data_IF_511951643127
#
_entry.id   IF_511951643127
#
_cell.length_a   1.000
_cell.length_b   1.000
_cell.length_c   1.000
_cell.angle_alpha   90.00
_cell.angle_beta   90.00
_cell.angle_gamma   90.00
#
_symmetry.space_group_name_H-M   'P 1'
#
loop_
_entity.id
_entity.type
_entity.pdbx_description
1 polymer ?
#
# COMPACT_ATOMS: atom_id res chain seq x y z
N UNK A 1 4.99 9.51 18.87
CA UNK A 1 6.05 7.88 18.21
C UNK A 1 4.82 7.41 17.14
N UNK A 2 5.07 7.22 16.39
CA UNK A 2 3.88 5.88 15.45
C UNK A 2 4.78 4.66 16.03
N UNK A 3 3.76 3.92 16.73
CA UNK A 3 4.05 2.66 17.23
C UNK A 3 3.73 1.90 15.97
N UNK A 4 4.47 0.97 15.55
CA UNK A 4 4.84 -0.42 14.59
C UNK A 4 4.42 0.33 12.97
N UNK A 5 4.77 1.35 12.81
CA UNK A 5 5.34 1.80 11.83
C UNK A 5 6.16 0.67 10.43
N UNK A 6 5.61 -0.23 9.13
CA UNK A 6 6.09 -1.01 9.03
C UNK A 6 7.15 -0.55 7.57
N UNK A 7 8.23 -1.03 7.37
CA UNK A 7 8.84 -0.62 6.74
C UNK A 7 8.59 -0.68 4.63
N UNK A 8 7.49 -1.38 5.01
CA UNK A 8 6.45 -1.71 3.55
C UNK A 8 5.44 -1.64 3.87
N UNK A 9 4.51 -0.97 2.45
CA UNK A 9 2.80 -0.44 2.89
C UNK A 9 2.47 -1.21 1.60
N UNK A 10 1.54 -1.90 1.65
CA UNK A 10 0.77 -1.94 0.24
C UNK A 10 1.75 -2.66 -0.95
N UNK A 11 2.83 -3.35 -1.07
CA UNK A 11 4.01 -3.67 -1.91
C UNK A 11 4.69 -2.17 -2.13
N UNK A 12 4.87 -1.36 -1.32
CA UNK A 12 5.37 0.11 -1.96
C UNK A 12 6.51 0.18 -0.97
N UNK A 13 7.75 0.35 -0.89
CA UNK A 13 8.92 1.30 0.14
C UNK A 13 8.29 2.17 1.01
N UNK A 14 8.08 2.25 1.99
CA UNK A 14 7.96 3.32 2.87
C UNK A 14 9.44 4.78 2.50
N UNK A 15 8.80 5.96 2.52
CA UNK A 15 9.87 6.71 1.88
C UNK A 15 9.89 7.88 3.19
N UNK A 16 8.52 8.52 3.63
CA UNK A 16 8.44 9.28 4.39
C UNK A 16 7.15 9.16 5.05
N UNK A 17 6.53 9.41 6.03
CA UNK A 17 5.64 9.78 7.00
C UNK A 17 5.37 10.94 8.00
N UNK A 18 4.28 11.43 8.51
CA UNK A 18 3.90 12.41 8.85
C UNK A 18 2.38 11.88 9.93
N UNK A 19 2.34 12.77 11.15
CA UNK A 19 1.24 12.36 12.03
C UNK A 19 0.73 14.01 11.91
N UNK A 20 -0.85 13.54 11.58
CA UNK A 20 -1.80 14.76 11.51
C UNK A 20 -2.29 15.06 13.04
N UNK A 21 -1.97 14.38 13.70
CA UNK A 21 -2.94 14.66 15.08
C UNK A 21 -2.55 16.14 16.00
N UNK A 22 -1.53 16.30 15.62
CA UNK A 22 -1.47 17.45 16.84
C UNK A 22 -0.16 19.03 15.41
N UNK A 23 -1.31 20.36 15.69
CA UNK A 23 -0.61 21.39 14.51
C UNK A 23 -0.77 21.23 13.18
N UNK A 24 -1.82 20.10 12.70
CA UNK A 24 -2.14 20.25 11.45
C UNK A 24 -3.72 20.08 10.84
N UNK A 25 -3.89 21.12 10.22
CA UNK A 25 -5.30 21.91 9.83
C UNK A 25 -6.00 20.54 8.57
N UNK A 26 -6.89 19.84 9.22
CA UNK A 26 -7.55 19.22 8.08
C UNK A 26 -8.60 20.19 7.04
N UNK A 27 -8.19 20.36 5.73
CA UNK A 27 -8.69 21.71 5.16
C UNK A 27 -9.91 20.90 4.16
N UNK A 28 -9.91 19.74 4.13
CA UNK A 28 -10.99 19.40 3.32
C UNK A 28 -10.75 19.17 1.88
N UNK A 29 -9.93 20.06 1.08
CA UNK A 29 -9.35 20.48 0.00
C UNK A 29 -8.70 19.39 -0.72
N UNK A 30 -8.72 17.94 -0.69
CA UNK A 30 -8.83 16.69 -1.40
C UNK A 30 -9.71 16.32 -1.59
N UNK A 31 -10.20 15.72 -2.78
CA UNK A 31 -11.50 15.53 -3.20
C UNK A 31 -10.89 13.98 -4.00
N UNK A 32 -11.10 12.63 -2.57
CA UNK A 32 -10.65 11.23 -2.69
C UNK A 32 -11.95 11.17 -2.59
N UNK A 33 -11.88 9.67 -3.65
CA UNK A 33 -12.89 9.16 -3.19
C UNK A 33 -12.68 7.21 -3.34
N UNK A 34 -13.20 6.39 -2.66
CA UNK A 34 -12.99 4.99 -2.60
C UNK A 34 -13.74 3.92 -2.87
N UNK A 35 -13.50 3.46 -3.72
CA UNK A 35 -14.83 2.20 -4.23
C UNK A 35 -14.91 1.32 -2.82
N UNK A 36 -16.49 0.81 -2.15
CA UNK A 36 -16.58 0.75 -1.59
C UNK A 36 -17.44 -0.87 -1.66
N UNK A 37 -16.96 -2.03 -1.30
CA UNK A 37 -17.70 -3.35 -1.69
C UNK A 37 -19.26 -3.65 -2.34
N UNK A 38 -20.13 -2.50 -1.76
CA UNK A 38 -21.09 -2.64 -2.52
C UNK A 38 -21.51 -1.85 -2.92
N UNK A 39 -20.40 -1.23 -4.14
CA UNK A 39 -20.34 -0.44 -5.04
C UNK A 39 -20.67 0.90 -5.28
N UNK A 40 -20.63 1.81 -3.63
CA UNK A 40 -20.31 3.21 -3.70
C UNK A 40 -19.13 3.79 -3.23
N UNK A 41 -19.43 4.96 -4.06
CA UNK A 41 -17.67 5.86 -3.48
C UNK A 41 -17.96 6.42 -2.16
N UNK A 42 -17.07 6.19 -1.37
CA UNK A 42 -16.99 6.69 -0.19
C UNK A 42 -15.85 8.08 -0.15
N UNK A 43 -15.82 9.13 0.21
CA UNK A 43 -15.05 10.27 0.25
C UNK A 43 -14.27 9.90 1.40
N UNK A 44 -12.89 10.03 1.59
CA UNK A 44 -11.91 9.53 2.03
C UNK A 44 -11.84 10.92 3.25
N UNK A 45 -12.14 11.20 4.31
CA UNK A 45 -11.94 11.88 5.43
C UNK A 45 -10.75 12.00 6.13
N UNK A 46 -10.22 12.72 6.87
CA UNK A 46 -9.50 13.34 7.54
C UNK A 46 -8.85 11.78 8.09
N UNK A 47 -7.22 11.60 8.45
CA UNK A 47 -6.83 10.55 8.90
C UNK A 47 -5.55 10.83 9.81
N UNK A 48 -5.60 10.26 10.54
CA UNK A 48 -4.36 10.05 11.44
C UNK A 48 -2.61 10.12 10.85
N UNK A 49 -2.80 9.83 9.86
CA UNK A 49 -1.32 9.84 9.19
C UNK A 49 -1.34 9.64 7.73
N UNK A 50 -0.34 10.07 7.37
CA UNK A 50 -0.40 10.31 5.61
C UNK A 50 1.42 9.65 5.53
N UNK A 51 1.42 8.72 4.55
CA UNK A 51 2.43 8.24 4.27
C UNK A 51 3.00 8.29 2.62
N UNK A 52 4.24 8.83 2.15
CA UNK A 52 4.67 9.21 1.28
C UNK A 52 5.33 7.79 0.62
N UNK A 53 5.11 6.70 0.23
CA UNK A 53 5.73 5.45 -0.61
C UNK A 53 5.81 5.25 -1.97
N UNK A 54 7.13 4.48 -2.23
CA UNK A 54 7.72 4.39 -3.67
C UNK A 54 7.09 3.06 -3.96
N UNK A 55 6.37 2.59 -5.06
CA UNK A 55 5.80 1.40 -5.38
C UNK A 55 7.29 0.43 -6.23
N UNK A 56 6.75 -0.22 -5.70
CA UNK A 56 8.29 -1.62 -5.98
C UNK A 56 7.77 -1.91 -7.76
N UNK A 57 6.65 -1.58 -8.27
CA UNK A 57 6.05 -1.90 -9.64
C UNK A 57 6.31 -0.61 -10.49
N UNK A 58 6.62 0.45 -9.96
CA UNK A 58 7.29 1.25 -10.77
C UNK A 58 7.69 2.70 -9.38
N UNK A 59 9.52 2.66 -9.68
CA UNK A 59 10.23 3.57 -9.08
C UNK A 59 10.35 5.03 -9.45
N UNK A 60 9.45 5.18 -11.00
CA UNK A 60 9.27 6.80 -10.70
C UNK A 60 8.01 7.44 -10.59
N UNK A 61 7.59 6.26 -9.77
CA UNK A 61 6.19 7.08 -8.93
C UNK A 61 6.26 7.30 -7.30
N UNK A 62 5.25 7.70 -7.03
CA UNK A 62 4.91 8.60 -5.19
C UNK A 62 3.97 8.11 -4.96
N UNK A 63 3.66 7.52 -4.46
CA UNK A 63 1.91 7.38 -3.44
C UNK A 63 1.82 8.10 -2.19
N UNK A 64 0.81 8.90 -2.38
CA UNK A 64 0.69 9.94 -1.15
C UNK A 64 -1.25 8.79 -0.57
N UNK A 65 -0.15 8.62 0.46
CA UNK A 65 -1.41 7.42 1.33
C UNK A 65 -1.96 7.75 2.66
N UNK A 66 -3.01 7.69 2.72
CA UNK A 66 -3.72 8.51 3.46
C UNK A 66 -4.17 7.27 4.55
N UNK A 67 -3.93 6.61 5.77
CA UNK A 67 -4.08 6.15 6.94
C UNK A 67 -4.55 6.02 8.04
N UNK A 68 -5.34 5.19 8.50
CA UNK A 68 -6.07 5.11 9.84
C UNK A 68 -4.78 4.85 10.81
N UNK A 69 -6.02 4.60 11.89
CA UNK A 69 -5.22 4.15 13.23
C UNK A 69 -4.00 3.48 13.54
N UNK A 70 -4.21 2.60 12.60
CA UNK A 70 -3.75 1.18 12.77
C UNK A 70 -2.66 1.24 11.26
N UNK A 71 -2.38 2.26 10.29
CA UNK A 71 -1.87 2.20 9.61
C UNK A 71 -2.62 1.52 8.35
N UNK A 72 -3.33 0.74 8.49
CA UNK A 72 -4.17 0.26 7.22
C UNK A 72 -4.74 1.57 5.80
N UNK A 73 -3.83 1.25 5.44
CA UNK A 73 -4.14 2.56 3.97
C UNK A 73 -5.50 2.67 3.53
N UNK A 74 -6.14 3.80 3.72
CA UNK A 74 -8.17 3.97 3.58
C UNK A 74 -8.01 4.68 1.57
N UNK A 75 -6.98 5.17 1.50
CA UNK A 75 -7.11 5.42 0.27
C UNK A 75 -5.66 6.13 -0.19
N UNK A 76 -5.22 6.16 -1.38
CA UNK A 76 -4.26 6.85 -2.45
C UNK A 76 -4.29 7.58 -3.18
N UNK A 77 -3.30 8.73 -3.43
CA UNK A 77 -3.06 9.17 -5.01
C UNK A 77 -1.96 8.83 -5.22
N UNK A 78 -1.55 9.08 -6.99
CA UNK A 78 -0.21 8.47 -7.31
C UNK A 78 0.03 10.61 -7.63
N UNK A 79 1.58 10.16 -7.74
CA UNK A 79 1.79 11.66 -8.27
C UNK A 79 3.23 11.18 -9.10
N UNK A 80 4.03 11.94 -9.70
CA UNK A 80 5.43 11.93 -10.43
C UNK A 80 6.44 12.23 -9.68
N UNK A 81 6.16 12.77 -8.16
CA UNK A 81 7.37 13.51 -7.71
C UNK A 81 7.10 13.41 -6.58
N UNK A 82 7.81 13.33 -5.37
CA UNK A 82 8.26 13.58 -4.08
C UNK A 82 7.46 14.95 -3.76
N UNK A 83 7.88 15.60 -4.44
CA UNK A 83 6.87 17.22 -4.16
C UNK A 83 5.75 17.53 -4.36
N UNK A 84 5.24 17.10 -5.64
CA UNK A 84 4.03 17.06 -5.89
C UNK A 84 2.98 16.63 -4.40
N UNK A 85 3.73 14.82 -4.17
CA UNK A 85 2.41 14.38 -3.42
C UNK A 85 2.46 15.66 -2.16
N UNK A 86 4.02 16.39 -1.45
CA UNK A 86 3.65 16.80 -0.68
C UNK A 86 3.59 17.97 -0.46
N UNK A 87 3.19 18.80 -1.66
CA UNK A 87 2.00 20.20 -1.99
C UNK A 87 0.97 19.61 -1.71
N UNK A 88 0.02 18.38 -2.51
CA UNK A 88 -0.84 18.15 -2.25
C UNK A 88 -1.55 17.46 -0.89
N UNK A 89 -0.65 16.85 0.04
CA UNK A 89 -0.90 16.87 1.33
C UNK A 89 -0.71 18.15 1.83
N UNK A 90 -0.30 19.07 2.10
CA UNK A 90 -0.14 20.21 2.50
C UNK A 90 -1.33 21.25 1.79
N UNK A 91 -2.64 21.24 0.64
CA UNK A 91 -3.62 21.86 0.32
C UNK A 91 -4.48 21.14 1.21
N UNK A 92 -4.65 19.81 1.44
CA UNK A 92 -5.40 18.93 2.67
C UNK A 92 -5.45 19.05 3.84
N UNK A 93 -4.14 19.06 4.19
CA UNK A 93 -3.79 18.97 5.49
C UNK A 93 -2.53 20.16 5.56
N UNK A 94 -2.72 21.72 6.46
CA UNK A 94 -2.50 22.88 6.54
C UNK A 94 -1.12 22.30 7.57
N UNK A 95 -0.03 22.45 7.11
CA UNK A 95 1.39 22.55 8.34
C UNK A 95 1.73 21.31 8.16
N UNK A 96 1.48 20.84 7.69
CA UNK A 96 2.21 19.11 7.02
C UNK A 96 3.38 19.60 6.86
N UNK A 97 3.95 19.84 6.29
CA UNK A 97 4.94 20.56 5.60
C UNK A 97 6.03 19.95 6.15
N UNK A 98 6.35 20.92 7.29
CA UNK A 98 7.18 20.70 8.73
C UNK A 98 6.92 19.21 9.56
N UNK A 99 6.14 18.51 9.51
CA UNK A 99 5.86 16.83 9.77
C UNK A 99 6.60 15.97 9.42
N UNK A 100 6.50 15.68 8.00
CA UNK A 100 7.38 14.64 7.11
C UNK A 100 8.80 14.25 8.28
N UNK A 101 9.01 13.56 8.74
CA UNK A 101 9.72 12.21 8.92
C UNK A 101 10.20 10.90 8.05
N UNK A 102 11.76 10.91 7.70
CA UNK A 102 12.41 10.17 6.91
C UNK A 102 11.87 9.02 7.75
N UNK A 103 11.98 7.96 6.59
CA UNK A 103 11.77 6.54 6.97
C UNK A 103 13.23 5.81 7.85
N UNK A 104 12.42 5.35 9.00
CA UNK A 104 13.86 5.13 10.28
C UNK A 104 14.57 3.74 9.38
N UNK A 105 13.90 3.24 8.67
CA UNK A 105 14.17 1.72 8.33
C UNK A 105 15.95 1.88 7.26
N UNK A 106 16.59 0.88 7.70
CA UNK A 106 18.19 0.95 6.59
C UNK A 106 17.27 -0.29 5.54
N UNK A 107 18.31 -0.39 4.22
CA UNK A 107 17.77 -1.48 3.35
C UNK A 107 17.98 -2.42 3.89
N UNK A 108 18.68 -2.92 4.97
CA UNK A 108 18.81 -4.29 5.38
C UNK A 108 17.22 -4.47 6.11
N UNK A 109 16.99 -4.06 6.93
CA UNK A 109 15.62 -3.83 7.50
C UNK A 109 14.37 -4.06 6.63
N UNK A 110 14.27 -3.07 5.96
CA UNK A 110 13.80 -3.56 4.91
C UNK A 110 13.80 -4.67 3.77
N UNK A 111 14.73 -5.65 3.36
CA UNK A 111 14.75 -6.84 2.56
C UNK A 111 14.58 -8.18 3.75
N UNK A 112 14.94 -7.75 5.14
CA UNK A 112 14.70 -8.72 6.18
C UNK A 112 13.25 -8.56 5.99
N UNK A 113 12.20 -7.77 6.25
CA UNK A 113 10.67 -7.47 6.02
C UNK A 113 10.14 -8.03 5.11
N UNK A 114 10.65 -8.03 3.60
CA UNK A 114 10.29 -8.85 2.76
C UNK A 114 10.42 -10.49 2.53
N UNK A 115 11.98 -10.73 3.49
CA UNK A 115 11.72 -12.03 3.57
C UNK A 115 10.86 -12.57 4.72
N UNK A 116 10.64 -12.39 5.56
CA UNK A 116 10.13 -12.74 6.86
C UNK A 116 8.71 -12.28 6.53
N UNK A 117 7.59 -11.13 6.21
CA UNK A 117 6.26 -10.63 6.28
C UNK A 117 5.73 -10.96 5.16
N UNK A 118 6.62 -10.89 4.05
CA UNK A 118 6.15 -11.09 2.60
C UNK A 118 6.31 -12.16 2.35
N UNK A 119 7.46 -13.40 2.42
CA UNK A 119 8.09 -14.06 2.44
C UNK A 119 8.81 -13.88 1.07
N UNK A 120 9.23 -13.53 0.27
CA UNK A 120 9.75 -13.16 -0.95
C UNK A 120 11.52 -12.91 -1.48
N UNK A 121 12.17 -13.28 -2.12
CA UNK A 121 13.04 -12.72 -2.36
C UNK A 121 13.66 -11.09 -2.91
N UNK A 122 13.93 -10.31 -1.94
CA UNK A 122 14.26 -8.41 -1.96
C UNK A 122 14.83 -8.29 -3.24
N UNK A 123 15.67 -9.17 -3.81
CA UNK A 123 16.31 -9.12 -5.15
C UNK A 123 15.34 -9.36 -6.31
N UNK A 124 14.96 -10.17 -6.02
CA UNK A 124 13.83 -10.75 -7.40
C UNK A 124 12.77 -9.67 -7.45
N UNK A 125 12.02 -9.83 -9.13
CA UNK A 125 11.21 -8.78 -9.20
C UNK A 125 9.42 -9.55 -8.74
N UNK A 126 9.31 -9.81 -7.53
CA UNK A 126 8.63 -10.12 -6.33
C UNK A 126 7.45 -9.37 -6.63
N UNK A 127 7.21 -8.26 -6.92
CA UNK A 127 5.95 -7.40 -7.34
C UNK A 127 5.62 -7.80 -8.60
N UNK A 128 6.01 -8.60 -9.57
CA UNK A 128 5.44 -9.00 -10.73
C UNK A 128 4.53 -10.59 -10.85
N UNK A 129 4.57 -10.72 -9.37
CA UNK A 129 3.79 -12.13 -9.70
C UNK A 129 2.50 -12.25 -9.55
N UNK A 130 1.81 -12.45 -10.32
CA UNK A 130 0.41 -12.81 -10.85
C UNK A 130 -0.06 -14.13 -10.80
N UNK A 131 -1.31 -14.07 -10.74
CA UNK A 131 -2.03 -15.51 -10.49
C UNK A 131 -2.20 -15.95 -12.34
N UNK A 132 -1.95 -16.31 -12.66
CA UNK A 132 -2.21 -17.22 -14.37
C UNK A 132 -3.83 -17.43 -14.89
N UNK A 133 -4.57 -17.76 -13.54
CA UNK A 133 -5.89 -18.06 -13.99
C UNK A 133 -6.62 -16.44 -13.23
N UNK A 134 -6.81 -15.65 -12.68
CA UNK A 134 -7.37 -15.05 -12.51
C UNK A 134 -7.22 -13.32 -12.64
N UNK A 135 -5.46 -13.38 -13.27
CA UNK A 135 -4.86 -12.08 -13.59
C UNK A 135 -4.36 -11.20 -12.32
N UNK A 136 -4.74 -11.39 -11.37
CA UNK A 136 -4.86 -10.62 -10.07
C UNK A 136 -3.25 -10.92 -9.40
N UNK A 137 -2.38 -9.87 -9.25
CA UNK A 137 -1.31 -9.71 -8.45
C UNK A 137 -1.61 -10.38 -7.30
N UNK A 138 -0.46 -11.17 -6.58
CA UNK A 138 -0.87 -12.36 -5.78
C UNK A 138 -1.24 -10.99 -4.13
N UNK A 139 -0.35 -10.16 -4.41
CA UNK A 139 -0.09 -9.18 -2.95
C UNK A 139 -0.10 -10.35 -1.82
N UNK A 140 -1.03 -9.78 -0.40
CA UNK A 140 -0.85 -11.16 0.50
C UNK A 140 -1.87 -12.35 0.44
N UNK A 141 -2.29 -12.80 -0.35
CA UNK A 141 -2.40 -14.31 -0.87
C UNK A 141 -1.20 -14.90 -1.34
N UNK A 142 -1.27 -16.15 -0.45
CA UNK A 142 -0.36 -17.40 -1.17
C UNK A 142 -0.64 -17.61 -2.46
N UNK A 143 0.52 -17.39 -3.46
CA UNK A 143 1.20 -17.84 -4.85
C UNK A 143 1.27 -18.96 -4.63
N UNK A 144 1.33 -19.74 -5.40
CA UNK A 144 1.66 -20.80 -5.68
C UNK A 144 2.38 -21.16 -7.19
N UNK A 145 3.58 -21.42 -7.07
CA UNK A 145 4.46 -21.68 -8.18
C UNK A 145 4.79 -22.69 -8.59
N UNK A 146 4.02 -22.92 -9.61
CA UNK A 146 4.74 -24.36 -10.69
C UNK A 146 5.65 -23.79 -11.87
N UNK A 147 5.78 -24.85 -12.85
CA UNK A 147 6.91 -24.79 -13.86
C UNK A 147 6.41 -23.80 -14.91
N UNK A 148 5.39 -23.90 -14.78
CA UNK A 148 4.71 -23.36 -16.08
C UNK A 148 3.82 -21.86 -15.90
N UNK A 149 3.24 -22.18 -14.64
CA UNK A 149 1.52 -21.32 -14.24
C UNK A 149 1.85 -20.99 -12.78
N UNK A 150 1.36 -19.86 -12.25
CA UNK A 150 1.24 -19.46 -10.71
C UNK A 150 -0.70 -19.35 -10.47
N UNK A 151 -0.89 -20.00 -9.22
CA UNK A 151 -2.19 -19.80 -9.05
C UNK A 151 -2.23 -19.06 -7.23
N UNK A 152 -3.18 -17.92 -7.25
CA UNK A 152 -3.81 -17.62 -5.63
C UNK A 152 -4.05 -18.36 -5.49
N UNK A 153 -4.21 -18.42 -3.50
CA UNK A 153 -5.61 -19.07 -2.75
C UNK A 153 -7.14 -19.19 -3.05
N UNK A 154 -7.12 -18.12 -3.30
CA UNK A 154 -8.60 -17.72 -3.65
C UNK A 154 -9.18 -18.01 -5.16
N UNK A 155 -8.33 -18.07 -5.80
CA UNK A 155 -8.13 -19.28 -7.40
C UNK A 155 -8.44 -20.67 -7.11
N UNK A 156 -7.69 -21.28 -5.67
CA UNK A 156 -7.30 -22.48 -5.17
C UNK A 156 -8.75 -22.76 -4.95
N UNK A 157 -9.21 -22.27 -4.18
CA UNK A 157 -10.61 -21.99 -3.22
C UNK A 157 -11.85 -22.15 -3.91
N UNK A 158 -11.80 -21.51 -4.95
CA UNK A 158 -13.38 -21.60 -5.98
C UNK A 158 -12.76 -22.70 -6.85
N UNK A 159 -11.19 -23.15 -7.40
CA UNK A 159 -11.78 -24.52 -8.09
C UNK A 159 -11.92 -25.26 -7.49
N UNK A 160 -11.44 -25.40 -6.12
CA UNK A 160 -12.21 -26.83 -5.62
C UNK A 160 -13.29 -27.08 -4.49
N UNK A 161 -14.03 -25.95 -4.36
CA UNK A 161 -15.60 -25.61 -4.46
C UNK A 161 -16.28 -26.34 -5.69
N UNK A 162 -15.68 -25.74 -6.99
CA UNK A 162 -16.52 -25.89 -8.33
C UNK A 162 -16.29 -27.74 -8.50
N UNK A 163 -14.96 -28.35 -7.97
CA UNK A 163 -14.89 -29.50 -8.14
C UNK A 163 -15.83 -30.32 -7.16
N UNK A 164 -15.85 -30.09 -5.94
CA UNK A 164 -16.65 -30.75 -5.05
C UNK A 164 -18.12 -30.64 -5.54
N UNK A 165 -18.58 -29.52 -6.36
CA UNK A 165 -19.94 -29.64 -6.71
C UNK A 165 -20.36 -30.89 -7.81
N UNK A 166 -19.31 -30.87 -8.85
CA UNK A 166 -19.32 -31.67 -10.42
C UNK A 166 -18.86 -33.09 -9.90
N UNK A 167 -18.48 -33.24 -8.72
CA UNK A 167 -18.05 -35.06 -8.82
C UNK A 167 -19.30 -35.63 -7.45
#
# INVERSE_FOLDING_TARGET
MIENLPPVIDSCKLLLYADTSSDVEFTDRINLHVGSSDGEFIRVGEQPYLIIAQPYSNQDEYLLMFCNSSLETVGVINFASLHEAKLKAEKGYKGISDKWKPSPFTEDEVSNYLRDEYEVDPTSEWWKDECSFCEKSSGLEMLIKGTKASICKSCIESFASEINENI
#
